data_IF_213753452406
#
_entry.id   IF_213753452406
#
_cell.length_a   1.000
_cell.length_b   1.000
_cell.length_c   1.000
_cell.angle_alpha   90.00
_cell.angle_beta   90.00
_cell.angle_gamma   90.00
#
_symmetry.space_group_name_H-M   'P 1'
#
loop_
_entity.id
_entity.type
_entity.pdbx_description
1 polymer ?
#
# COMPACT_ATOMS: atom_id res chain seq x y z
N UNK A 1 3.17 -16.18 -33.41
CA UNK A 1 3.48 -16.13 -31.69
C UNK A 1 3.81 -14.94 -31.15
N UNK A 2 4.77 -14.19 -31.84
CA UNK A 2 4.78 -12.95 -31.16
C UNK A 2 3.39 -12.80 -30.86
N UNK A 3 2.64 -12.18 -31.23
CA UNK A 3 1.43 -11.44 -30.95
C UNK A 3 0.36 -12.05 -29.86
N UNK A 4 0.77 -13.28 -30.02
CA UNK A 4 -0.41 -14.18 -28.96
C UNK A 4 0.84 -14.17 -27.47
N UNK A 5 1.95 -13.96 -27.98
CA UNK A 5 2.25 -13.96 -26.63
C UNK A 5 2.64 -12.40 -25.83
N UNK A 6 2.53 -11.15 -27.08
CA UNK A 6 2.18 -9.74 -26.82
C UNK A 6 0.47 -9.62 -25.87
N UNK A 7 -0.14 -10.21 -26.71
CA UNK A 7 -1.51 -10.60 -25.77
C UNK A 7 -1.56 -10.91 -24.48
N UNK A 8 -0.86 -12.09 -24.54
CA UNK A 8 -1.07 -12.83 -23.40
C UNK A 8 -0.14 -12.21 -22.50
N UNK A 9 0.93 -11.31 -22.47
CA UNK A 9 2.17 -10.74 -21.16
C UNK A 9 0.47 -9.09 -21.26
N UNK A 10 0.14 -8.72 -22.10
CA UNK A 10 -1.20 -7.50 -21.80
C UNK A 10 -2.16 -8.16 -20.67
N UNK A 11 -2.76 -9.05 -21.44
CA UNK A 11 -3.74 -9.91 -20.37
C UNK A 11 -3.38 -9.97 -19.17
N UNK A 12 -1.80 -10.81 -19.09
CA UNK A 12 -1.53 -10.76 -17.33
C UNK A 12 -1.05 -9.39 -16.78
N UNK A 13 -0.25 -8.59 -17.38
CA UNK A 13 -0.54 -7.49 -16.51
C UNK A 13 -1.92 -6.35 -16.19
N UNK A 14 -3.07 -6.69 -17.38
CA UNK A 14 -4.29 -6.08 -16.95
C UNK A 14 -4.69 -6.82 -15.39
N UNK A 15 -4.47 -8.50 -15.46
CA UNK A 15 -4.63 -9.42 -14.64
C UNK A 15 -4.13 -9.04 -12.98
N UNK A 16 -3.37 -8.24 -13.07
CA UNK A 16 -2.18 -8.74 -11.90
C UNK A 16 -1.86 -6.98 -11.16
N UNK A 17 -2.13 -5.70 -12.17
CA UNK A 17 -2.16 -4.57 -11.91
C UNK A 17 -3.29 -3.69 -11.50
N UNK A 18 -3.21 -2.45 -11.09
CA UNK A 18 -4.36 -1.71 -10.94
C UNK A 18 -3.88 -0.67 -11.70
N UNK A 19 -5.03 -0.58 -12.99
CA UNK A 19 -4.76 0.19 -14.02
C UNK A 19 -5.01 1.93 -13.95
N UNK A 20 -5.08 2.23 -12.95
CA UNK A 20 -5.36 3.71 -12.84
C UNK A 20 -3.32 3.94 -12.12
N UNK A 21 -2.88 3.72 -10.76
CA UNK A 21 -1.59 3.27 -10.12
C UNK A 21 -0.71 2.71 -10.81
N UNK A 22 -0.96 2.16 -11.39
CA UNK A 22 -0.20 0.59 -11.47
C UNK A 22 0.48 -0.38 -10.72
N UNK A 23 0.25 -0.15 -9.28
CA UNK A 23 0.27 -0.85 -8.41
C UNK A 23 -0.68 -2.65 -8.88
N UNK A 24 0.22 -3.44 -8.15
CA UNK A 24 -0.34 -4.67 -7.81
C UNK A 24 -1.82 -4.64 -7.08
N UNK A 25 -2.65 -5.04 -8.00
CA UNK A 25 -4.10 -5.63 -7.18
C UNK A 25 -3.97 -6.37 -6.35
N UNK A 26 -5.39 -6.70 -5.39
CA UNK A 26 -5.42 -7.34 -4.35
C UNK A 26 -4.93 -8.38 -4.98
N UNK A 27 -5.62 -9.42 -6.06
CA UNK A 27 -5.25 -10.63 -6.33
C UNK A 27 -3.94 -11.13 -6.34
N UNK A 28 -3.26 -10.02 -6.88
CA UNK A 28 -1.90 -10.82 -6.91
C UNK A 28 -1.14 -10.57 -5.76
N UNK A 29 -1.52 -9.75 -4.53
CA UNK A 29 -1.00 -9.00 -3.53
C UNK A 29 -0.79 -10.62 -2.60
N UNK A 30 -2.34 -11.15 -2.79
CA UNK A 30 -2.35 -12.60 -2.18
C UNK A 30 -1.65 -13.80 -2.42
N UNK A 31 -1.02 -13.87 -3.42
CA UNK A 31 -0.31 -14.51 -3.92
C UNK A 31 1.55 -14.26 -3.87
N UNK A 32 1.69 -13.03 -3.37
CA UNK A 32 2.71 -12.79 -2.69
C UNK A 32 3.00 -12.70 -1.50
N UNK A 33 1.84 -12.38 -0.67
CA UNK A 33 1.56 -12.92 0.78
C UNK A 33 1.69 -14.51 0.90
N UNK A 34 1.07 -15.31 0.28
CA UNK A 34 1.23 -16.73 0.50
C UNK A 34 2.74 -16.95 0.51
N UNK A 35 3.16 -16.52 -0.34
CA UNK A 35 4.99 -17.06 -0.91
C UNK A 35 5.52 -16.78 0.15
N UNK A 36 5.74 -15.25 1.17
CA UNK A 36 6.47 -14.72 1.90
C UNK A 36 5.82 -15.73 3.59
N UNK A 37 4.65 -16.52 3.40
CA UNK A 37 4.35 -17.24 4.76
C UNK A 37 4.82 -18.27 4.79
N UNK A 38 4.96 -19.10 3.16
CA UNK A 38 5.29 -20.01 3.05
C UNK A 38 7.40 -20.09 3.18
N UNK A 39 7.98 -18.99 3.12
CA UNK A 39 9.06 -18.99 2.80
C UNK A 39 9.25 -18.48 4.70
N UNK A 40 8.54 -18.16 5.41
CA UNK A 40 8.84 -18.03 6.51
C UNK A 40 8.83 -19.29 7.61
N UNK A 41 7.52 -20.18 6.89
CA UNK A 41 7.57 -21.61 7.61
C UNK A 41 8.81 -22.59 7.15
N UNK A 42 9.12 -22.27 6.35
CA UNK A 42 10.72 -23.11 5.54
C UNK A 42 12.28 -22.67 6.32
N UNK A 43 12.22 -21.28 6.11
CA UNK A 43 13.21 -21.15 6.19
C UNK A 43 13.73 -19.97 7.33
N UNK A 44 12.57 -19.56 8.62
CA UNK A 44 12.35 -18.45 9.15
C UNK A 44 12.25 -17.12 8.61
N UNK A 45 11.70 -16.79 7.49
CA UNK A 45 12.48 -15.31 6.97
C UNK A 45 11.57 -14.71 7.42
N UNK A 46 11.55 -13.13 8.03
CA UNK A 46 11.02 -12.57 8.63
C UNK A 46 9.76 -11.69 7.42
N UNK A 47 8.42 -11.18 7.86
CA UNK A 47 8.04 -10.07 6.91
C UNK A 47 7.03 -9.68 7.62
N UNK A 48 6.75 -8.39 7.27
CA UNK A 48 5.32 -7.34 8.02
C UNK A 48 4.61 -6.75 7.06
N UNK A 49 3.34 -6.73 6.98
CA UNK A 49 2.54 -5.96 6.39
C UNK A 49 2.11 -4.40 6.72
N UNK A 50 2.22 -3.60 6.28
CA UNK A 50 1.63 -2.23 6.61
C UNK A 50 0.48 -1.47 5.38
N UNK A 51 -0.46 -1.39 6.13
CA UNK A 51 -1.95 -1.23 5.68
C UNK A 51 -2.45 0.22 5.90
N UNK A 52 -1.90 1.40 5.02
CA UNK A 52 -2.17 2.72 5.04
C UNK A 52 -3.68 3.03 4.40
N UNK A 53 -4.35 4.16 4.61
CA UNK A 53 -5.04 4.64 4.03
C UNK A 53 -5.17 5.81 3.97
N UNK A 54 -5.54 6.60 2.90
CA UNK A 54 -5.51 8.25 2.90
C UNK A 54 -6.44 8.66 3.29
N UNK A 55 -5.72 9.85 4.33
CA UNK A 55 -6.84 10.50 5.32
C UNK A 55 -7.25 11.62 4.83
N UNK A 56 -9.01 11.33 5.07
CA UNK A 56 -10.36 12.46 4.51
C UNK A 56 -10.18 12.53 2.75
N UNK A 57 -10.08 11.08 2.16
CA UNK A 57 -9.48 11.01 1.03
C UNK A 57 -11.36 11.52 0.03
N UNK A 58 -12.44 10.91 0.98
CA UNK A 58 -13.61 11.55 0.23
C UNK A 58 -13.57 12.87 0.39
N UNK A 59 -13.10 13.83 1.44
CA UNK A 59 -13.16 14.85 1.12
C UNK A 59 -12.34 15.86 0.48
N UNK A 60 -11.41 15.48 -0.33
CA UNK A 60 -10.67 15.44 -1.24
C UNK A 60 -11.79 15.26 -2.64
N UNK A 61 -12.41 14.56 -3.45
CA UNK A 61 -13.11 14.25 -3.94
C UNK A 61 -14.42 14.57 -4.25
N UNK A 62 -14.95 15.00 -2.75
CA UNK A 62 -16.49 16.05 -2.56
C UNK A 62 -15.54 17.64 -3.18
N UNK A 63 -14.43 18.04 -2.90
CA UNK A 63 -14.20 19.20 -2.53
C UNK A 63 -13.59 19.33 -4.39
N UNK A 64 -12.64 18.54 -4.62
CA UNK A 64 -12.33 18.41 -6.03
C UNK A 64 -12.34 18.01 -7.16
N UNK A 65 -13.81 16.76 -6.93
CA UNK A 65 -13.82 16.01 -8.26
C UNK A 65 -12.97 14.59 -8.21
N UNK A 66 -13.13 13.88 -8.75
CA UNK A 66 -12.86 12.24 -8.77
C UNK A 66 -11.27 12.52 -9.74
N UNK A 67 -11.47 13.34 -10.49
CA UNK A 67 -10.05 13.84 -11.45
C UNK A 67 -9.13 14.11 -10.39
N UNK A 68 -9.08 14.74 -9.03
CA UNK A 68 -8.07 15.12 -8.22
C UNK A 68 -7.86 13.78 -7.62
N UNK A 69 -8.77 13.33 -6.85
CA UNK A 69 -8.69 12.39 -6.22
C UNK A 69 -7.48 11.25 -6.68
N UNK A 70 -8.02 11.08 -8.15
CA UNK A 70 -7.28 10.06 -8.91
C UNK A 70 -5.66 10.26 -8.84
N UNK A 71 -5.55 11.48 -9.30
CA UNK A 71 -4.17 12.52 -9.23
C UNK A 71 -3.35 12.37 -7.90
N UNK A 72 -4.01 12.45 -6.44
CA UNK A 72 -3.56 11.98 -5.09
C UNK A 72 -3.30 10.50 -5.29
N UNK A 73 -4.09 9.72 -5.65
CA UNK A 73 -3.87 7.88 -5.85
C UNK A 73 -2.55 7.98 -6.51
N UNK A 74 -2.23 8.47 -7.77
CA UNK A 74 -1.23 8.61 -8.51
C UNK A 74 0.04 8.84 -7.57
N UNK A 75 -0.05 10.12 -7.12
CA UNK A 75 0.96 10.63 -6.40
C UNK A 75 1.04 9.84 -4.97
N UNK A 76 0.66 9.66 -4.11
CA UNK A 76 0.63 8.39 -3.51
C UNK A 76 1.60 7.28 -3.81
N UNK A 77 0.60 6.53 -4.80
CA UNK A 77 1.31 5.30 -4.77
C UNK A 77 2.73 5.86 -5.83
N UNK A 78 3.09 6.64 -6.35
CA UNK A 78 4.19 7.22 -6.97
C UNK A 78 5.62 7.61 -5.66
N UNK A 79 5.07 8.35 -4.83
CA UNK A 79 6.25 8.33 -3.41
C UNK A 79 6.08 7.18 -2.74
N UNK A 80 4.98 6.27 -2.77
CA UNK A 80 5.40 4.88 -1.37
C UNK A 80 6.57 4.10 -2.17
N UNK A 81 6.49 4.22 -3.76
CA UNK A 81 6.96 3.36 -4.85
C UNK A 81 8.44 3.53 -4.76
N UNK A 82 8.88 4.94 -4.65
CA UNK A 82 10.24 5.81 -3.96
C UNK A 82 10.67 4.96 -3.17
N UNK A 83 10.23 4.74 -2.09
CA UNK A 83 10.54 4.10 -0.98
C UNK A 83 11.08 2.78 -0.54
N UNK A 84 10.61 1.89 -1.56
CA UNK A 84 10.38 0.71 -1.58
C UNK A 84 11.63 -0.12 -2.62
N UNK A 85 12.16 -1.54 -2.19
CA UNK A 85 12.96 -2.11 -2.26
C UNK A 85 12.01 -2.82 -3.77
N UNK A 86 13.51 -3.51 -4.27
CA UNK A 86 12.78 -4.92 -5.59
C UNK A 86 12.15 -5.36 -4.84
N UNK A 87 12.06 -6.07 -3.87
CA UNK A 87 12.18 -6.94 -2.98
C UNK A 87 10.67 -7.21 -2.37
N UNK A 88 10.12 -5.83 -2.18
CA UNK A 88 9.04 -5.65 -1.51
C UNK A 88 7.96 -5.64 -2.46
N UNK A 89 6.46 -5.96 -2.29
CA UNK A 89 5.54 -5.33 -2.79
C UNK A 89 4.64 -3.76 -2.37
N UNK A 90 3.93 -3.74 -3.46
CA UNK A 90 2.87 -2.43 -3.15
C UNK A 90 1.66 -2.69 -3.89
N UNK A 91 0.64 -3.08 -3.36
CA UNK A 91 -0.23 -3.25 -4.03
C UNK A 91 -1.68 -2.02 -3.30
N UNK A 92 -2.11 -1.74 -4.50
CA UNK A 92 -3.58 -1.26 -4.08
C UNK A 92 -5.05 -1.65 -3.83
N UNK A 93 -4.99 -2.27 -2.30
CA UNK A 93 -6.00 -2.87 -1.42
C UNK A 93 -7.29 -2.85 -1.69
N UNK A 94 -7.76 -1.46 -1.41
CA UNK A 94 -8.76 -0.91 -1.48
C UNK A 94 -8.90 0.44 -2.45
N UNK A 95 -10.00 0.91 -2.44
CA UNK A 95 -10.17 2.49 -3.09
C UNK A 95 -9.12 3.30 -3.00
N UNK A 96 -9.18 3.63 -1.53
CA UNK A 96 -8.13 4.30 -0.85
C UNK A 96 -6.95 3.67 0.17
N UNK A 97 -7.03 2.33 0.03
CA UNK A 97 -6.41 1.48 1.06
C UNK A 97 -4.78 0.88 0.17
N UNK A 98 -3.73 0.83 0.52
CA UNK A 98 -2.64 0.44 0.27
C UNK A 98 -2.25 -0.39 1.32
N UNK A 99 -1.35 -1.61 0.74
CA UNK A 99 -0.78 -2.65 1.16
C UNK A 99 0.42 -2.72 1.00
N UNK A 100 1.65 -2.78 1.69
CA UNK A 100 2.86 -3.13 2.31
C UNK A 100 3.07 -4.89 2.13
N UNK A 101 3.77 -5.19 1.65
CA UNK A 101 4.50 -6.46 1.95
C UNK A 101 6.15 -6.00 2.20
N UNK A 102 6.56 -5.68 3.11
CA UNK A 102 8.10 -5.13 3.87
C UNK A 102 8.62 -7.03 3.92
N UNK A 103 10.08 -7.47 3.53
CA UNK A 103 10.70 -8.20 3.89
C UNK A 103 11.78 -7.88 5.39
N UNK A 104 11.76 -8.07 6.27
CA UNK A 104 12.03 -7.55 7.58
C UNK A 104 11.42 -7.32 9.28
N UNK A 105 12.01 -7.08 10.03
CA UNK A 105 11.58 -6.83 10.95
C UNK A 105 10.27 -5.32 11.21
N UNK A 106 9.98 -5.73 12.18
CA UNK A 106 8.56 -4.64 12.38
C UNK A 106 9.03 -3.08 12.33
N UNK A 107 10.46 -3.46 13.25
CA UNK A 107 11.32 -1.84 13.83
C UNK A 107 11.61 -1.86 12.27
N UNK A 108 11.87 -2.58 11.00
CA UNK A 108 12.63 -2.01 9.89
C UNK A 108 11.37 -1.35 8.92
N UNK A 109 9.87 -2.31 9.28
CA UNK A 109 8.86 -1.58 8.65
C UNK A 109 8.60 -0.68 9.12
N UNK A 110 8.38 -0.25 10.24
CA UNK A 110 7.38 1.03 11.04
C UNK A 110 8.44 1.93 10.86
N UNK A 111 9.82 2.35 10.70
CA UNK A 111 10.94 3.04 10.27
C UNK A 111 10.07 3.26 9.04
N UNK A 112 10.00 2.75 7.74
CA UNK A 112 9.83 2.36 6.60
C UNK A 112 8.50 3.60 6.51
N UNK A 113 7.68 3.21 7.19
CA UNK A 113 5.95 3.56 6.97
C UNK A 113 6.32 5.41 7.46
N UNK A 114 7.00 5.16 8.59
CA UNK A 114 7.45 6.72 8.97
C UNK A 114 7.40 7.25 7.92
N UNK A 115 8.99 7.06 7.03
CA UNK A 115 9.44 7.82 5.82
C UNK A 115 8.09 8.16 4.97
N UNK A 116 7.99 7.45 4.41
CA UNK A 116 6.70 7.12 3.62
C UNK A 116 5.53 8.41 3.69
N UNK A 117 4.99 8.38 5.31
CA UNK A 117 3.83 9.26 6.10
C UNK A 117 3.97 10.45 5.89
N UNK A 118 5.62 10.48 6.01
CA UNK A 118 6.12 11.70 6.08
C UNK A 118 6.53 12.70 4.56
N UNK A 119 6.63 11.34 3.51
CA UNK A 119 7.23 11.90 2.35
C UNK A 119 6.19 12.38 1.54
N UNK A 120 4.76 11.95 2.18
CA UNK A 120 3.16 11.91 1.54
C UNK A 120 2.76 13.44 2.05
N UNK A 121 3.24 13.75 3.50
CA UNK A 121 2.44 14.89 4.18
C UNK A 121 3.26 16.02 3.26
N UNK A 122 4.03 15.97 2.38
CA UNK A 122 5.13 17.13 1.89
C UNK A 122 4.64 17.14 0.43
N UNK A 123 4.00 16.21 0.39
CA UNK A 123 3.46 15.77 -1.43
C UNK A 123 2.23 16.99 -1.90
N UNK A 124 1.91 17.31 -3.14
CA UNK A 124 1.07 17.80 -3.75
C UNK A 124 1.03 17.66 -4.99
N UNK A 125 -0.84 17.71 -5.43
CA UNK A 125 -1.05 17.82 -6.53
C UNK A 125 -1.04 19.63 -7.01
N UNK A 126 -1.35 19.87 -8.25
CA UNK A 126 -1.94 21.07 -9.01
C UNK A 126 -3.26 20.88 -9.03
N UNK A 127 -3.95 21.48 -8.56
CA UNK A 127 -5.76 21.21 -9.36
C UNK A 127 -6.54 23.03 -9.44
N UNK A 128 -5.96 23.57 -11.03
CA UNK A 128 -7.02 24.41 -11.13
C UNK A 128 -6.04 25.49 -10.53
N UNK A 129 -4.54 25.43 -10.08
CA UNK A 129 -3.77 26.61 -9.85
C UNK A 129 -3.83 26.36 -7.97
N UNK A 130 -4.42 25.44 -7.01
CA UNK A 130 -4.17 25.17 -5.80
C UNK A 130 -3.66 24.09 -5.68
N UNK A 131 -3.12 23.97 -4.93
CA UNK A 131 -1.88 22.80 -4.44
C UNK A 131 -3.13 22.01 -3.34
N UNK A 132 -3.46 20.83 -3.47
CA UNK A 132 -4.16 19.74 -2.47
C UNK A 132 -2.74 18.73 -2.50
N UNK A 133 -2.41 18.49 -1.02
CA UNK A 133 -2.15 17.58 -0.08
C UNK A 133 -3.02 16.78 0.60
N UNK A 134 -2.66 15.88 0.93
CA UNK A 134 -3.23 14.63 1.74
C UNK A 134 -1.98 14.23 2.86
N UNK A 135 -2.53 13.74 4.02
CA UNK A 135 -2.09 12.50 4.69
C UNK A 135 -2.57 11.02 4.89
N UNK A 136 -1.44 10.07 5.54
CA UNK A 136 -2.14 8.75 5.56
C UNK A 136 -1.66 8.17 6.78
N UNK A 137 -2.46 7.22 7.17
CA UNK A 137 -2.09 6.76 8.10
C UNK A 137 -2.17 5.72 8.15
N UNK A 138 -1.15 4.67 8.99
CA UNK A 138 -0.54 3.39 8.24
C UNK A 138 -0.86 2.45 9.75
N UNK A 139 -0.84 1.22 9.40
CA UNK A 139 -1.04 0.20 10.69
C UNK A 139 -0.14 -0.90 10.33
N UNK A 140 0.90 -1.28 11.12
CA UNK A 140 2.11 -2.33 10.74
C UNK A 140 1.42 -3.60 11.85
N UNK A 141 1.83 -4.32 10.88
CA UNK A 141 1.50 -5.74 11.88
C UNK A 141 2.58 -7.30 11.58
N UNK A 142 3.46 -7.60 12.22
CA UNK A 142 4.37 -8.22 11.62
C UNK A 142 3.60 -10.16 11.61
N UNK A 143 4.37 -10.85 10.69
CA UNK A 143 4.16 -12.01 10.49
C UNK A 143 4.30 -13.04 11.83
N UNK A 144 3.82 -13.63 12.53
CA UNK A 144 4.15 -14.48 13.36
C UNK A 144 3.90 -15.83 13.15
N UNK A 145 4.94 -17.48 13.19
CA UNK A 145 4.54 -18.69 12.05
C UNK A 145 3.40 -18.99 13.54
N UNK A 146 2.53 -19.42 12.23
CA UNK A 146 1.13 -20.31 12.35
C UNK A 146 0.18 -19.15 12.49
N UNK A 147 0.34 -17.92 11.72
CA UNK A 147 -1.32 -16.83 11.99
C UNK A 147 -0.96 -17.37 10.37
N UNK A 148 -2.73 -17.21 10.43
CA UNK A 148 -2.97 -17.05 8.90
C UNK A 148 -2.93 -15.74 7.97
N UNK A 149 -3.04 -15.66 6.72
CA UNK A 149 -2.78 -14.08 6.30
C UNK A 149 -4.33 -13.55 6.74
N UNK A 150 -5.34 -13.66 7.01
CA UNK A 150 -6.28 -13.07 7.80
C UNK A 150 -6.17 -12.53 8.37
N UNK A 151 -5.65 -13.02 9.72
CA UNK A 151 -5.22 -12.87 11.09
C UNK A 151 -3.77 -11.46 11.27
N UNK A 152 -2.81 -11.98 9.95
CA UNK A 152 -2.07 -10.89 9.73
C UNK A 152 -2.54 -9.58 9.35
N UNK A 153 -3.58 -9.37 7.91
CA UNK A 153 -4.19 -8.48 7.57
C UNK A 153 -5.26 -7.48 8.70
N UNK A 154 -6.01 -8.15 9.58
CA UNK A 154 -6.81 -7.94 10.31
C UNK A 154 -5.57 -7.08 11.60
N UNK A 155 -4.87 -7.91 12.05
CA UNK A 155 -3.69 -6.78 13.03
C UNK A 155 -3.23 -5.76 12.70
N UNK A 156 -3.04 -5.67 10.67
CA UNK A 156 -2.51 -4.54 10.55
C UNK A 156 -4.02 -2.88 10.42
N UNK A 157 -4.90 -3.54 9.92
CA UNK A 157 -6.18 -2.98 10.12
C UNK A 157 -6.68 -2.44 11.38
N UNK A 158 -6.49 -3.58 12.61
CA UNK A 158 -6.55 -2.78 13.72
C UNK A 158 -5.56 -1.66 14.13
N UNK A 159 -4.57 -1.60 13.69
CA UNK A 159 -3.47 -0.64 14.36
C UNK A 159 -3.92 0.39 13.37
N UNK A 160 -4.22 0.44 11.94
CA UNK A 160 -4.89 1.53 11.27
C UNK A 160 -5.84 2.30 11.99
N UNK A 161 -6.89 1.57 12.48
CA UNK A 161 -8.22 2.29 13.25
C UNK A 161 -8.06 2.89 14.20
N UNK A 162 -6.47 2.83 15.29
CA UNK A 162 -6.26 3.00 16.42
C UNK A 162 -5.39 4.40 15.72
N UNK A 163 -4.82 4.62 14.75
CA UNK A 163 -4.12 5.72 13.95
C UNK A 163 -5.15 6.81 13.53
N UNK A 164 -6.33 5.72 12.89
CA UNK A 164 -7.34 6.78 12.58
C UNK A 164 -8.34 7.56 13.59
N UNK A 165 -8.59 6.57 14.95
CA UNK A 165 -8.86 7.66 16.09
C UNK A 165 -8.30 8.44 16.85
N UNK A 166 -6.61 8.69 16.67
CA UNK A 166 -5.80 9.20 17.55
C UNK A 166 -5.31 10.48 16.63
N UNK A 167 -6.01 10.82 15.46
CA UNK A 167 -6.02 11.78 15.45
C UNK A 167 -5.32 11.80 13.71
N UNK A 168 -4.81 10.83 12.72
CA UNK A 168 -4.86 10.59 11.86
C UNK A 168 -2.99 10.99 11.34
N UNK A 169 -2.83 10.69 10.52
CA UNK A 169 -1.28 11.35 9.97
C UNK A 169 -0.10 10.86 10.97
N UNK A 170 -0.27 9.22 11.35
CA UNK A 170 0.53 8.70 11.99
C UNK A 170 0.64 7.28 11.41
N UNK A 171 1.81 6.50 12.07
CA UNK A 171 1.95 5.09 11.74
C UNK A 171 1.82 3.91 13.58
N UNK A 172 1.05 3.11 13.23
CA UNK A 172 0.69 2.62 14.53
C UNK A 172 1.16 1.04 14.09
N UNK A 173 1.94 0.81 14.81
CA UNK A 173 2.14 -0.77 15.61
C UNK A 173 2.42 -1.50 16.32
#
# INVERSE_FOLDING_TARGET
>A
QLHLEQEKETLDAIASHDPLTQLLNRRSMEIHLHKAMEQAKKIGTQFCVILGDIDDFKKVNDTYRHECGDKILILVADTIRSHMRPEDCICRWGGEEILLLINGTETVATALAEKIRASIEQACVTEEGTEVSVTMTFGVASYIPGFKINKLIQLADNNLYIGKNNGKNQVVS
#
